data_IF_707268159832
#
_entry.id   IF_707268159832
#
_cell.length_a   1.000
_cell.length_b   1.000
_cell.length_c   1.000
_cell.angle_alpha   90.00
_cell.angle_beta   90.00
_cell.angle_gamma   90.00
#
_symmetry.space_group_name_H-M   'P 1'
#
loop_
_entity.id
_entity.type
_entity.pdbx_description
1 polymer ?
#
# COMPACT_ATOMS: atom_id res chain seq x y z
N UNK A 1 29.86 7.49 -2.91
CA UNK A 1 30.62 7.26 -1.63
C UNK A 1 30.31 7.67 -0.14
N UNK A 2 28.65 7.91 0.44
CA UNK A 2 28.15 8.72 1.55
C UNK A 2 27.86 7.54 2.25
N UNK A 3 26.46 6.72 1.67
CA UNK A 3 26.06 5.60 2.42
C UNK A 3 26.73 4.77 3.30
N UNK A 4 27.80 4.70 3.01
CA UNK A 4 28.42 3.47 3.82
C UNK A 4 29.35 4.21 5.04
N UNK A 5 29.04 4.79 4.57
CA UNK A 5 29.87 5.99 6.15
C UNK A 5 29.04 6.41 7.16
N UNK A 6 27.88 7.17 6.83
CA UNK A 6 26.49 6.65 7.48
C UNK A 6 26.00 5.64 7.98
N UNK A 7 25.93 4.52 7.13
CA UNK A 7 25.52 3.11 7.93
C UNK A 7 26.10 2.39 8.80
N UNK A 8 27.87 2.60 9.14
CA UNK A 8 28.55 2.39 9.91
C UNK A 8 28.51 3.19 11.40
N UNK A 9 28.15 4.97 10.94
CA UNK A 9 27.81 5.42 12.39
C UNK A 9 26.35 5.08 13.14
N UNK A 10 25.61 4.78 12.05
CA UNK A 10 24.88 4.06 13.02
C UNK A 10 24.44 3.04 13.88
N UNK A 11 25.36 2.10 13.11
CA UNK A 11 25.58 0.73 13.88
C UNK A 11 26.38 0.73 15.16
N UNK A 12 27.60 1.88 14.88
CA UNK A 12 28.71 2.30 15.69
C UNK A 12 27.65 2.93 16.78
N UNK A 13 26.38 3.31 17.10
CA UNK A 13 25.64 3.59 17.86
C UNK A 13 24.31 2.80 18.09
N UNK A 14 24.58 1.86 18.29
CA UNK A 14 23.43 1.17 18.04
C UNK A 14 21.66 1.24 17.49
N UNK A 15 21.92 2.00 16.71
CA UNK A 15 20.68 2.83 15.66
C UNK A 15 20.67 1.88 14.74
N UNK A 16 19.79 1.08 14.77
CA UNK A 16 19.18 0.10 14.20
C UNK A 16 18.29 1.10 13.00
N UNK A 17 18.87 1.25 12.13
CA UNK A 17 18.48 1.81 10.38
C UNK A 17 17.48 0.94 9.88
N UNK A 18 16.36 1.08 9.46
CA UNK A 18 15.36 0.29 8.45
C UNK A 18 16.18 0.45 7.03
N UNK A 19 17.08 -0.49 6.57
CA UNK A 19 17.71 -0.34 5.39
C UNK A 19 16.12 -0.82 4.35
N UNK A 20 16.59 -0.30 2.95
CA UNK A 20 15.11 -0.33 1.57
C UNK A 20 15.03 -1.72 1.90
N UNK A 21 15.78 -2.94 2.93
CA UNK A 21 15.45 -4.52 3.20
C UNK A 21 14.82 -4.85 3.82
N UNK A 22 14.42 -3.82 5.08
CA UNK A 22 13.91 -4.47 5.96
C UNK A 22 12.35 -4.37 6.42
N UNK A 23 11.68 -4.88 6.59
CA UNK A 23 10.22 -4.50 6.23
C UNK A 23 9.59 -5.13 7.72
N UNK A 24 9.13 -4.49 8.49
CA UNK A 24 8.66 -4.75 10.11
C UNK A 24 7.37 -6.33 10.25
N UNK A 25 7.37 -7.10 10.77
CA UNK A 25 6.93 -8.41 10.48
C UNK A 25 5.57 -7.53 11.04
N UNK A 26 4.41 -7.96 10.58
CA UNK A 26 2.82 -8.00 10.58
C UNK A 26 2.44 -6.38 10.86
N UNK A 27 3.05 -5.55 10.07
CA UNK A 27 2.65 -4.67 9.34
C UNK A 27 2.61 -3.92 8.12
N UNK A 28 1.05 -4.40 7.83
CA UNK A 28 0.27 -4.10 6.70
C UNK A 28 -0.12 -2.64 6.36
N UNK A 29 -0.24 -1.74 7.48
CA UNK A 29 -0.22 -0.47 7.24
C UNK A 29 1.07 0.53 6.70
N UNK A 30 2.10 -0.25 6.97
CA UNK A 30 3.29 0.09 6.09
C UNK A 30 3.14 -0.23 4.94
N UNK A 31 2.12 -0.96 4.32
CA UNK A 31 2.62 -1.31 2.52
C UNK A 31 1.93 -0.72 1.86
N UNK A 32 2.07 0.40 1.01
CA UNK A 32 1.35 0.82 0.24
C UNK A 32 0.65 0.14 -0.95
N UNK A 33 0.93 -1.41 -0.94
CA UNK A 33 -0.15 -2.01 -1.82
C UNK A 33 -0.99 -2.69 -0.93
N UNK A 34 -1.29 -2.86 0.35
CA UNK A 34 -2.38 -2.85 1.16
C UNK A 34 -3.43 -1.83 0.80
N UNK A 35 -3.12 -0.37 0.48
CA UNK A 35 -3.71 0.38 0.07
C UNK A 35 -4.04 0.58 -0.98
N UNK A 36 -3.68 -0.12 -2.21
CA UNK A 36 -4.01 0.13 -3.18
C UNK A 36 -5.09 -1.25 -3.66
N UNK A 37 -4.64 -2.63 -2.70
CA UNK A 37 -5.92 -3.53 -2.27
C UNK A 37 -7.29 -3.24 -2.44
N UNK A 38 -7.34 -2.31 -1.30
CA UNK A 38 -8.79 -1.64 -0.44
C UNK A 38 -9.33 -0.85 -1.86
N UNK A 39 -8.07 0.26 -2.80
CA UNK A 39 -8.88 0.67 -3.41
C UNK A 39 -9.32 -0.10 -4.97
N UNK A 40 -8.68 -1.16 -5.21
CA UNK A 40 -9.13 -1.94 -6.29
C UNK A 40 -10.49 -2.86 -6.00
N UNK A 41 -10.49 -3.75 -4.54
CA UNK A 41 -11.60 -3.76 -3.83
C UNK A 41 -12.58 -2.84 -4.21
N UNK A 42 -12.86 -1.59 -3.49
CA UNK A 42 -14.11 -0.61 -3.50
C UNK A 42 -14.64 -0.79 -5.01
N UNK A 43 -13.22 -0.30 -5.55
CA UNK A 43 -13.48 -0.39 -7.32
C UNK A 43 -14.70 -1.45 -7.92
N UNK A 44 -14.09 -3.06 -8.24
CA UNK A 44 -14.81 -3.91 -7.89
C UNK A 44 -16.11 -3.76 -7.57
N UNK A 45 -16.36 -3.69 -6.51
CA UNK A 45 -17.49 -3.58 -5.37
C UNK A 45 -18.54 -2.54 -6.32
N UNK A 46 -18.01 -1.67 -6.46
CA UNK A 46 -18.87 -0.89 -7.07
C UNK A 46 -19.33 -1.41 -8.73
N UNK A 47 -18.29 -1.71 -9.51
CA UNK A 47 -18.51 -2.07 -10.44
C UNK A 47 -19.91 -3.38 -10.71
N UNK A 48 -19.67 -4.75 -9.79
CA UNK A 48 -20.27 -5.50 -9.25
C UNK A 48 -22.23 -4.80 -8.98
N UNK A 49 -21.68 -3.93 -7.58
CA UNK A 49 -22.98 -3.15 -7.85
C UNK A 49 -23.95 -2.32 -8.58
N UNK A 50 -22.92 -1.67 -9.78
CA UNK A 50 -23.37 -1.31 -10.81
C UNK A 50 -24.28 -2.15 -11.75
N UNK A 51 -23.86 -3.26 -11.93
CA UNK A 51 -24.88 -4.36 -12.98
C UNK A 51 -25.81 -4.93 -11.91
N UNK A 52 -26.92 -5.15 -13.18
CA UNK A 52 -28.36 -5.70 -12.94
C UNK A 52 -28.36 -7.00 -12.84
N UNK A 53 -27.29 -7.54 -13.50
CA UNK A 53 -27.28 -8.84 -14.25
C UNK A 53 -27.20 -10.04 -12.68
N UNK A 54 -28.42 -11.39 -13.08
CA UNK A 54 -28.12 -11.93 -11.48
C UNK A 54 -26.67 -12.54 -11.60
N UNK A 55 -25.83 -13.10 -12.32
CA UNK A 55 -25.03 -13.60 -12.28
C UNK A 55 -23.51 -13.01 -11.72
N UNK A 56 -23.69 -11.69 -11.76
CA UNK A 56 -22.70 -10.56 -11.74
C UNK A 56 -21.51 -10.39 -10.44
N UNK A 57 -22.11 -11.65 -9.42
CA UNK A 57 -20.93 -12.62 -8.50
C UNK A 57 -20.31 -13.70 -8.95
N UNK A 58 -20.47 -14.18 -10.12
CA UNK A 58 -19.62 -15.90 -10.75
C UNK A 58 -18.54 -14.70 -10.81
N UNK A 59 -17.26 -15.88 -10.60
CA UNK A 59 -16.24 -15.91 -10.45
C UNK A 59 -15.48 -15.45 -11.96
N UNK A 60 -16.07 -15.57 -13.05
CA UNK A 60 -15.64 -15.16 -14.23
C UNK A 60 -16.10 -13.79 -14.75
N UNK A 61 -16.96 -13.35 -13.90
CA UNK A 61 -17.25 -11.59 -13.56
C UNK A 61 -16.70 -10.97 -13.10
N UNK A 62 -16.27 -11.53 -11.90
CA UNK A 62 -15.21 -10.40 -10.83
C UNK A 62 -14.20 -10.77 -11.49
N UNK A 63 -13.63 -11.78 -12.17
CA UNK A 63 -12.17 -11.46 -12.71
C UNK A 63 -12.14 -10.53 -13.91
N UNK A 64 -13.73 -10.52 -14.73
CA UNK A 64 -13.59 -9.50 -16.22
C UNK A 64 -13.50 -7.92 -15.10
N UNK A 65 -14.37 -7.75 -13.85
CA UNK A 65 -14.29 -6.57 -13.45
C UNK A 65 -13.13 -6.43 -13.03
N UNK A 66 -12.51 -7.20 -12.13
CA UNK A 66 -11.11 -6.48 -12.00
C UNK A 66 -10.13 -6.20 -13.07
N UNK A 67 -9.92 -7.22 -14.50
CA UNK A 67 -9.57 -7.08 -15.29
C UNK A 67 -9.69 -5.25 -15.59
N UNK A 68 -11.03 -5.09 -15.45
CA UNK A 68 -11.28 -3.66 -16.05
C UNK A 68 -10.94 -2.88 -15.26
N UNK A 69 -10.81 -2.98 -13.76
CA UNK A 69 -10.34 -1.66 -12.94
C UNK A 69 -9.21 -1.65 -12.83
N UNK A 70 -7.98 -2.45 -12.86
CA UNK A 70 -6.65 -2.54 -13.20
C UNK A 70 -6.38 -2.06 -14.16
N UNK A 71 -6.84 -2.23 -15.84
CA UNK A 71 -6.60 -1.42 -16.90
C UNK A 71 -7.02 -0.38 -16.54
N UNK A 72 -7.96 0.85 -16.00
CA UNK A 72 -8.18 1.77 -15.72
C UNK A 72 -7.28 2.48 -15.01
N UNK A 73 -6.45 1.70 -13.55
CA UNK A 73 -5.96 1.94 -12.84
C UNK A 73 -4.37 2.62 -13.19
N UNK A 74 -4.22 1.65 -14.82
CA UNK A 74 -2.86 1.74 -15.06
C UNK A 74 -2.41 3.12 -15.51
N UNK A 75 -3.67 4.16 -15.67
CA UNK A 75 -3.09 5.38 -15.88
C UNK A 75 -3.69 6.45 -14.92
N UNK A 76 -3.76 5.89 -13.69
CA UNK A 76 -4.07 7.05 -13.06
C UNK A 76 -3.08 7.16 -12.04
N UNK A 77 -2.02 7.95 -12.85
CA UNK A 77 -0.69 8.81 -11.85
C UNK A 77 -1.32 8.59 -10.47
N UNK A 78 -1.97 10.16 -10.55
CA UNK A 78 -2.52 10.78 -9.45
C UNK A 78 -2.55 9.64 -8.04
N UNK A 79 -3.79 8.94 -8.01
CA UNK A 79 -3.52 7.75 -7.58
C UNK A 79 -2.09 7.44 -6.71
N UNK A 80 -1.54 6.72 -7.61
CA UNK A 80 -0.08 6.10 -6.94
C UNK A 80 1.14 7.06 -6.87
N UNK A 81 0.77 8.44 -7.14
CA UNK A 81 1.69 9.57 -6.60
C UNK A 81 1.16 9.99 -5.14
N UNK A 82 -0.30 10.36 -4.65
CA UNK A 82 -0.82 10.23 -4.08
C UNK A 82 -0.54 9.59 -2.71
N UNK A 83 -0.23 7.59 -3.03
CA UNK A 83 -0.22 6.75 -2.66
C UNK A 83 1.60 6.69 -1.93
N UNK A 84 2.33 7.31 -2.87
CA UNK A 84 3.79 7.23 -2.42
C UNK A 84 3.63 7.99 -1.83
N UNK A 85 3.49 9.43 -1.92
CA UNK A 85 3.26 10.72 -1.37
C UNK A 85 2.81 10.67 -0.07
N UNK A 86 2.10 9.64 0.68
CA UNK A 86 1.84 9.80 1.56
C UNK A 86 2.26 8.71 2.60
N UNK A 87 3.18 7.80 2.32
CA UNK A 87 3.96 6.95 3.29
C UNK A 87 4.42 7.65 4.28
N UNK A 88 5.80 8.57 4.53
CA UNK A 88 5.88 9.66 5.40
C UNK A 88 5.38 10.13 6.34
N UNK A 89 3.62 10.34 6.10
CA UNK A 89 2.79 10.35 7.07
C UNK A 89 2.43 9.27 7.84
N UNK A 90 2.57 8.12 7.01
CA UNK A 90 2.67 6.61 7.92
C UNK A 90 3.69 6.75 8.70
N UNK A 91 4.80 6.18 8.39
CA UNK A 91 5.48 6.51 9.52
C UNK A 91 5.70 7.04 10.53
N UNK A 92 5.07 8.63 10.10
CA UNK A 92 4.65 9.61 10.95
C UNK A 92 4.35 9.15 12.44
N UNK A 93 2.86 8.29 11.63
CA UNK A 93 1.87 7.96 12.34
C UNK A 93 2.35 6.86 13.26
N UNK A 94 2.91 6.21 12.84
CA UNK A 94 3.73 4.47 13.46
C UNK A 94 4.55 5.33 14.55
N UNK A 95 5.25 6.15 14.31
CA UNK A 95 6.39 6.49 15.15
C UNK A 95 5.69 7.07 15.84
N UNK A 96 4.41 8.19 15.88
CA UNK A 96 3.72 8.95 17.14
C UNK A 96 3.27 7.82 18.25
N UNK A 97 2.27 6.68 17.39
CA UNK A 97 2.42 5.13 17.67
C UNK A 97 3.40 4.50 18.76
N UNK A 98 4.60 5.10 18.73
CA UNK A 98 5.60 4.05 19.41
C UNK A 98 5.32 2.44 18.83
N UNK A 99 5.33 2.63 17.42
CA UNK A 99 5.21 1.38 16.91
C UNK A 99 3.97 0.48 16.71
N UNK A 100 2.90 0.85 17.86
CA UNK A 100 1.69 0.58 18.11
C UNK A 100 0.94 0.61 16.27
N UNK A 101 -0.44 -0.36 16.25
CA UNK A 101 -1.11 0.06 15.23
C UNK A 101 -1.68 1.29 15.02
N UNK A 102 -1.67 1.60 13.74
CA UNK A 102 -1.94 2.55 13.29
C UNK A 102 -3.53 2.64 12.48
N UNK A 103 -4.41 4.15 12.27
CA UNK A 103 -5.87 4.09 11.68
C UNK A 103 -4.93 4.24 9.60
N UNK A 104 -4.05 4.09 9.42
CA UNK A 104 -3.13 4.06 8.18
C UNK A 104 -3.78 2.37 7.36
#
# INVERSE_FOLDING_TARGET
MRANMTQHLLQDNDINFWGNDTWPGNSPDLNVAEHIRTVIQNEVEQKVLSETEHDRYKEEKLKKYLSYVLTNMESNIELFETLLCSYPSCLRAVKNANGHHTDY
#
